data_IF_986272773450
#
_entry.id   IF_986272773450
#
_cell.length_a   1.000
_cell.length_b   1.000
_cell.length_c   1.000
_cell.angle_alpha   90.00
_cell.angle_beta   90.00
_cell.angle_gamma   90.00
#
_symmetry.space_group_name_H-M   'P 1'
#
loop_
_entity.id
_entity.type
_entity.pdbx_description
1 polymer ?
#
# COMPACT_ATOMS: atom_id res chain seq x y z
N UNK A 1 0.50 -4.12 -12.29
CA UNK A 1 0.26 -5.83 -11.07
C UNK A 1 1.15 -6.41 -10.58
N UNK A 2 2.28 -6.64 -11.01
CA UNK A 2 3.16 -7.00 -10.03
C UNK A 2 3.66 -7.26 -9.09
N UNK A 3 4.02 -5.89 -8.62
CA UNK A 3 4.36 -5.34 -7.44
C UNK A 3 2.74 -5.88 -6.23
N UNK A 4 1.53 -5.63 -6.32
CA UNK A 4 0.50 -6.14 -6.02
C UNK A 4 0.48 -7.49 -5.17
N UNK A 5 0.78 -8.38 -6.95
CA UNK A 5 0.76 -9.65 -6.48
C UNK A 5 2.20 -10.56 -5.35
N UNK A 6 3.17 -9.25 -5.26
CA UNK A 6 4.18 -9.66 -4.10
C UNK A 6 3.99 -9.08 -3.29
N UNK A 7 2.72 -8.41 -2.44
CA UNK A 7 2.39 -7.57 -1.30
C UNK A 7 3.30 -6.20 -1.13
N UNK A 8 3.76 -5.62 -1.97
CA UNK A 8 4.15 -4.51 -2.48
C UNK A 8 2.82 -3.38 -2.58
N UNK A 9 2.91 -2.26 -1.60
CA UNK A 9 2.05 -0.95 -2.03
C UNK A 9 2.61 -0.43 -2.72
N UNK A 10 1.44 -0.75 -4.17
CA UNK A 10 1.53 0.06 -5.53
C UNK A 10 0.80 1.78 -5.46
N UNK A 11 1.27 3.06 -5.00
CA UNK A 11 0.58 3.89 -5.10
C UNK A 11 1.35 4.90 -6.07
N UNK A 12 0.26 6.05 -6.45
CA UNK A 12 0.57 7.30 -7.27
C UNK A 12 0.33 8.22 -6.83
N UNK A 13 0.90 9.71 -6.99
CA UNK A 13 0.60 10.82 -6.28
C UNK A 13 -0.56 11.41 -6.93
N UNK A 14 -1.78 11.90 -6.07
CA UNK A 14 -3.18 12.69 -6.95
C UNK A 14 -2.33 13.74 -7.12
N UNK A 15 -1.67 14.65 -6.97
CA UNK A 15 -0.98 15.81 -7.74
C UNK A 15 0.33 15.25 -8.07
N UNK A 16 0.80 15.54 -9.29
CA UNK A 16 2.32 15.12 -10.20
C UNK A 16 3.50 16.13 -8.90
N UNK A 17 3.06 17.47 -9.12
CA UNK A 17 3.69 18.33 -8.11
C UNK A 17 3.91 17.91 -6.57
N UNK A 18 3.38 17.36 -6.28
CA UNK A 18 3.94 16.71 -4.86
C UNK A 18 4.89 15.50 -4.80
N UNK A 19 5.26 15.23 -5.88
CA UNK A 19 7.00 14.18 -6.10
C UNK A 19 8.02 15.49 -6.00
N UNK A 20 7.88 16.68 -6.18
CA UNK A 20 8.86 17.74 -5.79
C UNK A 20 9.00 17.63 -4.26
N UNK A 21 8.48 17.67 -3.61
CA UNK A 21 8.53 17.46 -2.21
C UNK A 21 9.34 16.34 -1.03
N UNK A 22 9.77 15.60 -2.20
CA UNK A 22 10.18 14.35 -1.34
C UNK A 22 11.74 14.37 -1.06
N UNK A 23 12.28 14.52 -0.28
CA UNK A 23 13.41 14.64 -0.21
C UNK A 23 14.14 13.22 0.39
N UNK A 24 15.30 13.54 -0.13
CA UNK A 24 16.28 11.62 0.14
C UNK A 24 16.24 11.45 1.23
N UNK A 25 16.32 12.23 2.16
CA UNK A 25 16.37 11.52 3.93
C UNK A 25 15.49 11.76 4.15
N UNK A 26 14.00 11.91 3.36
CA UNK A 26 12.68 11.56 4.01
C UNK A 26 12.21 10.36 4.89
N UNK A 27 11.87 10.45 5.90
CA UNK A 27 11.13 9.20 6.36
C UNK A 27 9.39 9.59 6.16
N UNK A 28 9.35 8.11 5.71
CA UNK A 28 7.97 8.39 4.71
C UNK A 28 6.46 7.49 6.00
N UNK A 29 5.30 8.20 6.63
CA UNK A 29 4.31 7.55 6.66
C UNK A 29 3.44 6.95 6.16
N UNK A 30 2.34 6.23 5.83
CA UNK A 30 1.32 6.04 5.12
C UNK A 30 0.03 5.58 6.00
N UNK A 31 -0.84 6.47 6.14
CA UNK A 31 -2.29 6.54 6.98
C UNK A 31 -3.06 5.54 5.99
N UNK A 32 -4.42 5.52 7.14
CA UNK A 32 -5.41 4.85 5.91
C UNK A 32 -5.69 3.31 6.03
N UNK A 33 -4.36 2.83 6.28
CA UNK A 33 -4.10 1.11 5.78
C UNK A 33 -5.50 0.07 7.04
N UNK A 34 -5.48 1.01 7.72
CA UNK A 34 -6.65 0.06 8.51
C UNK A 34 -8.36 0.10 8.35
N UNK A 35 -8.26 0.97 7.25
CA UNK A 35 -9.95 0.87 6.31
C UNK A 35 -9.03 0.93 5.20
N UNK A 36 -8.34 0.12 4.35
CA UNK A 36 -7.91 0.37 2.90
C UNK A 36 -8.93 -0.18 2.42
N UNK A 37 -9.59 0.37 1.52
CA UNK A 37 -10.68 0.18 0.78
C UNK A 37 -10.52 0.78 -1.17
N UNK A 38 -11.30 -0.01 -2.67
CA UNK A 38 -11.12 0.58 -3.64
C UNK A 38 -11.40 1.95 -3.76
N UNK A 39 -10.38 2.25 -4.79
CA UNK A 39 -10.90 3.90 -5.07
C UNK A 39 -10.97 4.76 -3.66
N UNK A 40 -10.78 4.35 -2.25
CA UNK A 40 -10.23 5.58 -1.36
C UNK A 40 -8.82 5.60 -1.28
N UNK A 41 -8.34 7.11 -1.83
CA UNK A 41 -6.93 7.52 -1.57
C UNK A 41 -6.36 6.99 -0.06
N UNK A 42 -5.29 6.95 0.06
CA UNK A 42 -4.65 7.16 1.33
C UNK A 42 -3.56 8.53 1.41
N UNK A 43 -2.96 8.41 2.51
CA UNK A 43 -2.10 9.93 2.95
C UNK A 43 -1.32 9.15 3.39
N UNK A 44 0.16 10.20 2.60
CA UNK A 44 1.59 10.08 2.85
C UNK A 44 1.86 11.02 3.54
N UNK A 45 2.39 10.92 4.83
CA UNK A 45 3.27 12.06 5.09
C UNK A 45 4.78 12.02 5.28
N UNK A 46 5.19 13.16 4.75
CA UNK A 46 6.86 13.24 4.47
C UNK A 46 7.32 13.99 5.77
N UNK A 47 8.08 13.03 6.45
CA UNK A 47 8.90 13.93 7.54
C UNK A 47 10.53 14.01 7.07
N UNK A 48 10.89 15.58 6.68
CA UNK A 48 11.83 15.96 6.68
C UNK A 48 13.10 16.57 7.69
N UNK A 49 13.98 16.24 7.44
CA UNK A 49 15.33 16.08 8.25
C UNK A 49 15.54 17.58 9.32
N UNK A 50 15.34 18.88 8.68
CA UNK A 50 14.88 19.64 9.36
C UNK A 50 13.60 19.72 10.54
N UNK A 51 12.93 18.61 10.25
CA UNK A 51 11.73 18.82 11.50
C UNK A 51 10.80 19.48 10.47
N UNK A 52 10.13 19.66 9.32
CA UNK A 52 9.61 20.13 8.65
C UNK A 52 8.57 18.78 8.26
N UNK A 53 7.23 19.18 7.90
CA UNK A 53 6.39 18.19 7.65
C UNK A 53 5.66 18.65 6.56
N UNK A 54 5.61 17.90 5.01
CA UNK A 54 4.45 18.07 4.17
C UNK A 54 3.84 16.68 3.96
N UNK A 55 2.00 17.01 4.10
CA UNK A 55 0.90 15.46 3.54
C UNK A 55 1.11 15.74 2.50
N UNK A 56 0.70 14.60 1.68
CA UNK A 56 0.13 14.45 0.35
C UNK A 56 -0.67 13.17 0.72
N UNK A 57 -1.66 13.47 -0.72
CA UNK A 57 -2.73 12.47 -0.89
C UNK A 57 -1.85 11.83 -2.08
N UNK A 58 -2.46 10.39 -1.68
CA UNK A 58 -2.04 8.71 -2.90
C UNK A 58 -3.03 8.34 -3.48
N UNK A 59 -2.53 7.86 -4.71
CA UNK A 59 -3.98 7.39 -5.21
C UNK A 59 -3.51 5.63 -5.35
N UNK A 60 -4.56 4.93 -5.69
CA UNK A 60 -3.67 3.32 -5.88
C UNK A 60 -5.22 2.75 -7.16
N UNK A 61 -5.20 2.09 -7.62
CA UNK A 61 -5.95 0.48 -8.06
C UNK A 61 -6.29 -0.21 -7.66
N UNK A 62 -5.93 -0.51 -6.45
CA UNK A 62 -6.72 -2.11 -5.58
C UNK A 62 -7.86 -2.39 -5.68
N UNK A 63 -8.49 -3.29 -6.01
CA UNK A 63 -9.12 -3.98 -5.93
C UNK A 63 -9.77 -4.83 -4.85
N UNK A 64 -10.50 -5.16 -4.14
CA UNK A 64 -10.72 -5.74 -3.10
C UNK A 64 -10.01 -7.12 -3.31
N UNK A 65 -9.54 -8.20 -4.50
CA UNK A 65 -9.14 -9.31 -4.01
C UNK A 65 -7.02 -8.67 -4.20
N UNK A 66 -6.85 -7.66 -4.85
CA UNK A 66 -5.43 -6.82 -4.33
C UNK A 66 -5.35 -6.58 -2.87
N UNK A 67 -6.31 -5.89 -2.39
CA UNK A 67 -6.29 -5.92 -1.18
C UNK A 67 -5.59 -6.80 0.05
N UNK A 68 -6.76 -7.75 0.24
CA UNK A 68 -6.44 -9.43 0.52
C UNK A 68 -4.83 -9.47 0.48
N UNK A 69 -4.08 -9.66 -1.13
CA UNK A 69 -2.97 -10.07 -0.82
C UNK A 69 -2.17 -9.08 -0.76
N UNK A 70 -2.21 -8.18 -0.42
CA UNK A 70 -1.33 -7.25 0.52
C UNK A 70 -1.65 -7.48 1.84
N UNK A 71 -2.52 -7.58 2.42
CA UNK A 71 -2.92 -7.82 3.99
C UNK A 71 -2.15 -9.20 4.45
N UNK A 72 -2.32 -10.48 3.16
CA UNK A 72 -1.34 -11.67 3.53
C UNK A 72 -0.01 -11.44 2.92
N UNK A 73 0.49 -10.40 2.65
CA UNK A 73 1.37 -10.74 2.15
C UNK A 73 2.19 -10.81 1.00
N UNK A 74 1.31 -10.84 -0.11
CA UNK A 74 1.73 -11.49 -0.93
C UNK A 74 0.33 -12.08 -1.85
N UNK A 75 0.03 -12.38 -2.86
CA UNK A 75 -1.04 -13.76 -3.32
C UNK A 75 -0.61 -14.86 -3.37
N UNK A 76 0.62 -15.35 -3.18
CA UNK A 76 1.04 -16.70 -2.68
C UNK A 76 0.58 -17.35 -1.52
N UNK A 77 0.43 -16.48 -0.95
CA UNK A 77 0.42 -16.79 0.72
C UNK A 77 -1.27 -17.09 0.95
N UNK A 78 -1.84 -16.12 0.19
CA UNK A 78 -2.81 -16.46 0.19
C UNK A 78 -3.32 -18.21 -0.51
N UNK A 79 -2.79 -18.50 -1.58
CA UNK A 79 -2.93 -19.66 -2.52
C UNK A 79 -2.32 -20.66 -1.31
N UNK A 80 -0.91 -20.30 -0.86
CA UNK A 80 -0.51 -21.66 0.60
C UNK A 80 -1.72 -22.23 1.00
N UNK A 81 -2.56 -20.69 2.13
CA UNK A 81 -3.35 -20.93 3.43
C UNK A 81 -4.45 -21.54 2.22
N UNK A 82 -5.22 -21.60 1.36
CA UNK A 82 -6.31 -22.34 0.74
C UNK A 82 -6.02 -23.88 0.57
N UNK A 83 -4.73 -23.80 -0.37
CA UNK A 83 -4.19 -25.25 -0.23
C UNK A 83 -3.68 -26.13 0.95
N UNK A 84 -3.54 -25.31 2.22
CA UNK A 84 -3.37 -25.73 3.16
C UNK A 84 -5.04 -26.52 4.10
N UNK A 85 -5.59 -25.30 3.75
CA UNK A 85 -7.11 -25.95 4.50
C UNK A 85 -7.54 -26.48 3.63
N UNK A 86 -7.76 -26.76 2.78
CA UNK A 86 -8.17 -27.97 1.52
C UNK A 86 -7.52 -29.19 1.92
N UNK A 87 -6.51 -29.30 2.28
CA UNK A 87 -5.68 -30.63 2.25
C UNK A 87 -5.80 -31.12 3.74
N UNK A 88 -6.87 -29.83 4.49
CA UNK A 88 -7.08 -30.41 6.16
C UNK A 88 -8.59 -30.85 6.16
N UNK A 89 -9.43 -31.15 4.98
CA UNK A 89 -10.56 -30.76 4.84
C UNK A 89 -11.65 -30.19 5.20
N UNK A 90 -11.51 -28.89 5.45
CA UNK A 90 -12.21 -27.90 5.77
C UNK A 90 -12.57 -27.11 4.29
#
# INVERSE_FOLDING_TARGET
TNLKKQGMLALTFADKDDYEKIQEDDIIDIHGLSTFAPNVPLQMDLHHADGSKDIISVNHSYNSQQIEWFKAGGALNIIRKEAAMKAAGL
#
